data_IF_218236124004
#
_entry.id   IF_218236124004
#
_cell.length_a   1.000
_cell.length_b   1.000
_cell.length_c   1.000
_cell.angle_alpha   90.00
_cell.angle_beta   90.00
_cell.angle_gamma   90.00
#
_symmetry.space_group_name_H-M   'P 1'
#
loop_
_entity.id
_entity.type
_entity.pdbx_description
1 polymer ?
#
# COMPACT_ATOMS: atom_id res chain seq x y z
N UNK A 1 0.70 -10.66 7.96
CA UNK A 1 1.39 -10.18 6.32
C UNK A 1 1.48 -9.13 6.04
N UNK A 2 2.86 -8.77 5.61
CA UNK A 2 3.72 -7.95 4.74
C UNK A 2 2.67 -7.01 3.19
N UNK A 3 2.94 -6.07 2.95
CA UNK A 3 2.27 -5.73 1.60
C UNK A 3 2.36 -5.82 0.68
N UNK A 4 3.88 -6.45 0.25
CA UNK A 4 4.21 -6.95 -0.85
C UNK A 4 3.94 -8.81 -0.81
N UNK A 5 3.81 -9.88 -0.01
CA UNK A 5 3.17 -10.65 0.20
C UNK A 5 1.64 -10.39 0.09
N UNK A 6 1.08 -9.05 0.56
CA UNK A 6 -0.57 -9.21 -0.03
C UNK A 6 -0.72 -8.97 -2.01
N UNK A 7 0.22 -8.47 -2.08
CA UNK A 7 0.00 -8.28 -3.85
C UNK A 7 0.36 -9.47 -4.41
N UNK A 8 0.97 -10.51 -3.54
CA UNK A 8 1.11 -11.71 -4.32
C UNK A 8 0.30 -12.80 -4.13
N UNK A 9 -0.82 -12.59 -2.88
CA UNK A 9 -1.38 -13.66 -2.65
C UNK A 9 -2.56 -14.20 -3.29
N UNK A 10 -2.14 -15.52 -3.31
CA UNK A 10 -3.55 -16.27 -4.08
C UNK A 10 -4.42 -17.12 -3.19
N UNK A 11 -5.42 -17.46 -3.55
CA UNK A 11 -6.68 -17.94 -2.92
C UNK A 11 -6.57 -19.76 -3.34
N UNK A 12 -6.32 -20.91 -2.36
CA UNK A 12 -6.75 -22.22 -2.85
C UNK A 12 -8.12 -22.34 -3.86
N UNK A 13 -7.95 -22.79 -5.08
CA UNK A 13 -9.15 -22.87 -5.22
C UNK A 13 -9.69 -24.30 -5.34
N UNK A 14 -11.40 -24.40 -5.76
CA UNK A 14 -11.66 -25.61 -5.16
C UNK A 14 -11.39 -27.23 -5.21
N UNK A 15 -10.43 -27.13 -6.38
CA UNK A 15 -9.90 -28.34 -7.03
C UNK A 15 -8.41 -28.75 -6.48
N UNK A 16 -7.71 -27.66 -5.97
CA UNK A 16 -6.33 -27.85 -5.59
C UNK A 16 -5.24 -27.42 -6.60
N UNK A 17 -5.77 -27.71 -7.61
CA UNK A 17 -4.71 -27.46 -9.15
C UNK A 17 -5.42 -25.31 -9.37
N UNK A 18 -6.20 -25.03 -9.32
CA UNK A 18 -6.38 -23.51 -9.43
C UNK A 18 -6.25 -22.53 -8.45
N UNK A 19 -5.50 -21.73 -8.88
CA UNK A 19 -5.52 -20.75 -7.34
C UNK A 19 -6.38 -19.68 -8.19
N UNK A 20 -7.09 -18.84 -7.09
CA UNK A 20 -7.74 -17.51 -7.53
C UNK A 20 -6.29 -16.32 -6.91
N UNK A 21 -6.33 -15.72 -8.38
CA UNK A 21 -5.52 -14.43 -7.91
C UNK A 21 -5.68 -13.30 -8.63
N UNK A 22 -4.52 -12.53 -8.33
CA UNK A 22 -5.23 -10.54 -8.55
C UNK A 22 -5.64 -10.78 -10.26
N UNK A 23 -5.20 -11.36 -10.51
CA UNK A 23 -5.90 -11.50 -12.33
C UNK A 23 -6.74 -11.86 -12.44
N UNK A 24 -7.50 -12.82 -11.96
CA UNK A 24 -8.72 -13.52 -11.51
C UNK A 24 -9.95 -12.64 -11.38
N UNK A 25 -9.62 -11.58 -10.03
CA UNK A 25 -10.81 -10.58 -9.56
C UNK A 25 -10.74 -9.67 -10.77
N UNK A 26 -10.12 -9.40 -11.95
CA UNK A 26 -10.26 -8.48 -12.78
C UNK A 26 -11.49 -8.74 -13.60
N UNK A 27 -11.40 -10.23 -13.70
CA UNK A 27 -12.44 -11.22 -14.84
C UNK A 27 -13.65 -11.01 -14.31
N UNK A 28 -13.52 -11.72 -12.63
CA UNK A 28 -15.05 -11.93 -12.00
C UNK A 28 -15.73 -10.08 -11.58
N UNK A 29 -14.63 -9.22 -11.55
CA UNK A 29 -15.57 -7.80 -11.92
C UNK A 29 -15.85 -7.26 -13.13
N UNK A 30 -15.27 -7.68 -13.89
CA UNK A 30 -16.11 -7.71 -15.56
C UNK A 30 -17.59 -8.18 -15.54
N UNK A 31 -17.46 -9.27 -15.08
CA UNK A 31 -18.77 -10.41 -15.14
C UNK A 31 -19.63 -9.42 -13.70
N UNK A 32 -19.17 -9.02 -12.99
CA UNK A 32 -20.03 -8.46 -11.66
C UNK A 32 -20.71 -6.78 -12.07
N UNK A 33 -20.73 -6.62 -13.49
CA UNK A 33 -20.99 -5.14 -14.63
C UNK A 33 -20.12 -4.11 -14.39
N UNK A 34 -18.73 -4.52 -14.18
CA UNK A 34 -17.74 -2.85 -14.20
C UNK A 34 -17.54 -2.84 -15.51
N UNK A 35 -17.09 -1.66 -16.07
CA UNK A 35 -17.12 -0.96 -17.46
C UNK A 35 -15.57 -1.15 -17.54
N UNK A 36 -15.20 -2.08 -18.99
CA UNK A 36 -13.94 -2.49 -18.99
C UNK A 36 -13.01 -0.45 -19.45
N UNK A 37 -14.02 0.11 -19.42
CA UNK A 37 -13.11 1.86 -19.81
C UNK A 37 -12.92 2.68 -18.36
N UNK A 38 -13.18 1.59 -17.25
CA UNK A 38 -13.11 2.71 -16.32
C UNK A 38 -12.32 1.68 -15.39
N UNK A 39 -11.91 0.56 -15.09
CA UNK A 39 -11.22 -0.18 -15.01
C UNK A 39 -10.18 -0.84 -15.61
N UNK A 40 -8.71 -1.30 -14.84
CA UNK A 40 -7.62 -1.64 -15.91
C UNK A 40 -7.58 -2.86 -14.60
N UNK A 41 -6.53 -4.00 -15.31
CA UNK A 41 -5.80 -4.96 -14.57
C UNK A 41 -5.17 -4.06 -13.68
N UNK A 42 -4.46 -2.89 -13.72
CA UNK A 42 -3.72 -2.35 -12.82
C UNK A 42 -4.54 -1.63 -11.51
N UNK A 43 -5.36 -1.35 -12.02
CA UNK A 43 -6.62 -0.28 -10.88
C UNK A 43 -6.63 -1.58 -9.77
N UNK A 44 -7.25 -2.50 -10.27
CA UNK A 44 -7.24 -4.08 -9.78
C UNK A 44 -6.61 -4.53 -8.57
N UNK A 45 -5.50 -4.49 -9.48
CA UNK A 45 -4.19 -5.36 -8.70
C UNK A 45 -3.43 -3.90 -7.54
N UNK A 46 -3.59 -2.75 -7.72
CA UNK A 46 -3.45 -1.72 -6.85
C UNK A 46 -4.38 -2.18 -5.48
N UNK A 47 -5.68 -1.91 -6.18
CA UNK A 47 -6.71 -2.12 -5.04
C UNK A 47 -6.55 -3.52 -4.19
N UNK A 48 -6.30 -4.65 -4.64
CA UNK A 48 -6.52 -6.13 -4.19
C UNK A 48 -5.38 -6.18 -3.51
N UNK A 49 -4.13 -5.73 -3.08
CA UNK A 49 -2.88 -5.36 -2.26
C UNK A 49 -3.39 -4.92 -1.22
N UNK A 50 -3.96 -3.62 -1.41
CA UNK A 50 -4.54 -3.15 -0.26
C UNK A 50 -5.87 -3.59 0.70
N UNK A 51 -7.01 -4.46 -0.04
CA UNK A 51 -7.45 -5.13 0.40
C UNK A 51 -7.28 -6.22 1.47
N UNK A 52 -6.63 -6.99 0.78
CA UNK A 52 -5.84 -8.61 1.00
C UNK A 52 -4.83 -8.02 2.40
N UNK A 53 -4.44 -6.46 2.56
CA UNK A 53 -3.33 -6.16 3.55
C UNK A 53 -4.17 -6.32 5.00
N UNK A 54 -5.32 -5.71 4.68
CA UNK A 54 -6.33 -5.18 5.52
C UNK A 54 -7.10 -5.92 6.04
N UNK A 55 -7.99 -6.90 5.21
CA UNK A 55 -8.21 -8.38 6.01
C UNK A 55 -7.52 -8.99 6.57
N UNK A 56 -6.44 -9.42 6.00
CA UNK A 56 -4.90 -10.20 6.47
C UNK A 56 -5.02 -9.54 8.51
N UNK A 57 -4.56 -8.72 8.20
CA UNK A 57 -4.91 -7.78 9.42
C UNK A 57 -5.62 -8.00 10.73
N UNK A 58 -7.13 -7.86 9.75
CA UNK A 58 -8.24 -8.02 10.80
C UNK A 58 -7.91 -9.43 11.39
N UNK A 59 -8.19 -10.65 10.24
CA UNK A 59 -7.91 -12.00 10.70
C UNK A 59 -6.55 -12.51 11.43
N UNK A 60 -5.93 -11.67 11.35
CA UNK A 60 -4.89 -11.42 12.99
C UNK A 60 -5.26 -11.14 14.26
N UNK A 61 -6.20 -10.07 14.31
CA UNK A 61 -6.70 -9.43 15.87
C UNK A 61 -8.03 -10.11 16.21
N UNK A 62 -8.34 -10.56 15.27
CA UNK A 62 -9.96 -11.08 15.21
C UNK A 62 -10.51 -13.02 14.96
N UNK A 63 -11.02 -13.35 15.44
CA UNK A 63 -10.88 -14.95 15.21
C UNK A 63 -11.75 -15.49 14.50
N UNK A 64 -12.37 -14.27 13.36
CA UNK A 64 -13.03 -14.47 12.74
C UNK A 64 -12.63 -14.71 11.29
N UNK A 65 -12.88 -15.57 10.21
CA UNK A 65 -11.94 -15.23 8.87
C UNK A 65 -12.58 -14.31 7.94
N UNK A 66 -11.18 -12.94 8.04
CA UNK A 66 -12.16 -12.11 6.81
C UNK A 66 -11.11 -11.77 5.70
N UNK A 67 -10.15 -12.77 5.59
CA UNK A 67 -9.22 -12.77 4.24
C UNK A 67 -10.00 -14.20 3.78
N UNK A 68 -11.07 -13.95 2.46
CA UNK A 68 -11.65 -15.17 1.68
C UNK A 68 -11.87 -13.91 -0.14
N UNK A 69 -11.97 -14.99 -0.70
CA UNK A 69 -12.57 -14.52 -1.92
C UNK A 69 -13.74 -13.85 -2.27
N UNK A 70 -14.28 -13.80 -1.26
CA UNK A 70 -15.96 -12.87 -1.24
C UNK A 70 -15.88 -11.92 -0.85
N UNK A 71 -15.05 -11.40 0.35
CA UNK A 71 -15.01 -10.12 1.20
C UNK A 71 -14.09 -9.71 0.20
N UNK A 72 -12.63 -10.00 -0.58
CA UNK A 72 -12.01 -8.93 -1.45
C UNK A 72 -12.89 -8.50 -2.52
N UNK A 73 -13.92 -9.44 -2.94
CA UNK A 73 -14.41 -9.28 -4.02
C UNK A 73 -15.29 -8.11 -3.94
N UNK A 74 -16.25 -8.34 -2.29
CA UNK A 74 -17.15 -7.09 -2.03
C UNK A 74 -16.42 -5.93 -1.79
N UNK A 75 -14.57 -6.08 -1.33
CA UNK A 75 -14.50 -4.70 -1.14
C UNK A 75 -13.79 -4.17 -2.40
N UNK A 76 -13.57 -4.66 -3.53
CA UNK A 76 -13.52 -4.33 -4.87
C UNK A 76 -14.36 -3.70 -5.79
N UNK A 77 -16.22 -4.12 -5.95
CA UNK A 77 -17.22 -3.81 -5.90
C UNK A 77 -17.50 -2.35 -4.94
N UNK A 78 -17.21 -2.37 -4.18
CA UNK A 78 -17.38 -1.56 -2.56
C UNK A 78 -16.28 0.11 -3.39
N UNK A 79 -14.99 -0.41 -3.79
CA UNK A 79 -13.92 0.72 -4.19
C UNK A 79 -14.35 1.12 -5.84
N UNK A 80 -15.06 0.16 -6.35
CA UNK A 80 -15.56 0.72 -7.74
C UNK A 80 -17.14 1.82 -8.02
N UNK A 81 -17.79 1.06 -6.99
CA UNK A 81 -18.79 2.14 -6.72
C UNK A 81 -18.61 3.42 -6.06
N UNK A 82 -17.81 3.31 -5.51
CA UNK A 82 -17.11 5.15 -4.54
C UNK A 82 -16.42 5.63 -5.74
N UNK A 83 -14.81 4.97 -6.50
CA UNK A 83 -14.26 5.74 -6.77
C UNK A 83 -15.02 5.87 -8.30
N UNK A 84 -15.27 5.22 -9.02
CA UNK A 84 -15.44 5.20 -10.48
C UNK A 84 -17.12 5.71 -10.62
N UNK A 85 -18.18 5.11 -9.95
CA UNK A 85 -19.82 5.76 -10.16
C UNK A 85 -19.79 7.19 -9.66
N UNK A 86 -19.31 6.95 -8.01
CA UNK A 86 -19.71 8.33 -7.82
C UNK A 86 -18.42 9.50 -7.61
N UNK A 87 -17.26 9.02 -8.23
CA UNK A 87 -16.22 9.96 -8.36
C UNK A 87 -15.76 10.35 -7.01
N UNK A 88 -15.90 9.51 -6.07
CA UNK A 88 -14.93 10.22 -4.28
C UNK A 88 -13.82 9.87 -4.77
N UNK A 89 -12.80 10.59 -4.67
CA UNK A 89 -11.23 10.56 -5.25
C UNK A 89 -10.65 10.77 -3.98
N UNK A 90 -9.88 9.32 -3.41
CA UNK A 90 -8.65 8.95 -2.08
C UNK A 90 -7.69 10.16 -2.27
N UNK A 91 -7.47 10.87 -1.23
CA UNK A 91 -6.30 11.59 -0.07
C UNK A 91 -5.43 11.87 -0.77
N UNK A 92 -4.48 10.77 -1.37
CA UNK A 92 -3.50 10.93 -2.23
C UNK A 92 -3.93 11.02 -3.59
N UNK A 93 -5.05 10.52 -4.04
CA UNK A 93 -5.53 10.90 -5.68
C UNK A 93 -5.75 12.31 -5.99
N UNK A 94 -6.73 13.04 -4.87
CA UNK A 94 -6.56 14.41 -4.78
C UNK A 94 -5.39 15.27 -4.86
N UNK A 95 -4.26 14.53 -4.61
CA UNK A 95 -2.87 16.01 -4.20
C UNK A 95 -2.47 15.80 -4.99
N UNK A 96 -2.43 14.53 -5.80
CA UNK A 96 -1.77 14.07 -7.00
C UNK A 96 -2.73 15.06 -8.40
N UNK A 97 -3.56 14.79 -8.23
CA UNK A 97 -4.78 15.12 -9.40
C UNK A 97 -4.39 17.00 -9.22
N UNK A 98 -4.28 17.67 -8.15
CA UNK A 98 -4.20 19.39 -8.00
C UNK A 98 -5.35 19.56 -7.02
N UNK A 99 -6.55 18.73 -6.58
CA UNK A 99 -7.87 19.41 -5.89
C UNK A 99 -7.21 20.03 -4.79
N UNK A 100 -6.29 19.27 -3.90
CA UNK A 100 -5.72 19.53 -2.68
C UNK A 100 -4.47 19.96 -2.52
N UNK A 101 -3.82 20.84 -1.71
CA UNK A 101 -2.41 21.29 -1.64
C UNK A 101 -1.86 20.34 -0.94
N UNK A 102 -0.67 19.81 -1.67
CA UNK A 102 0.13 18.20 -0.79
C UNK A 102 0.76 18.87 0.82
N UNK A 103 0.74 20.16 1.02
CA UNK A 103 0.45 21.07 2.94
C UNK A 103 -0.37 20.70 3.43
N UNK A 104 -1.40 19.76 3.03
CA UNK A 104 -2.68 19.78 3.88
C UNK A 104 -2.31 18.60 4.99
N UNK A 105 -3.08 18.27 5.85
CA UNK A 105 -2.89 17.74 6.69
C UNK A 105 -3.16 16.19 6.28
N UNK A 106 -2.45 15.06 6.59
CA UNK A 106 -2.93 13.82 5.98
C UNK A 106 -2.49 12.69 6.91
N UNK A 107 -3.16 11.89 6.80
CA UNK A 107 -2.76 10.67 7.69
C UNK A 107 -2.59 9.25 6.94
N UNK A 108 -1.40 9.04 6.62
CA UNK A 108 -0.94 7.61 6.00
C UNK A 108 -0.56 6.63 6.87
N UNK A 109 -0.05 5.29 6.12
CA UNK A 109 0.12 3.92 7.12
C UNK A 109 1.85 3.97 6.33
N UNK A 110 2.15 3.56 6.65
CA UNK A 110 4.01 3.35 6.10
C UNK A 110 3.78 1.66 5.54
N UNK A 111 4.24 1.69 4.26
CA UNK A 111 3.65 0.37 3.70
C UNK A 111 4.61 -0.28 3.50
N UNK A 112 5.82 -0.27 3.04
CA UNK A 112 7.36 -0.31 2.50
C UNK A 112 8.31 0.76 3.34
N UNK A 113 9.07 -0.18 3.61
CA UNK A 113 11.02 0.90 3.93
C UNK A 113 11.98 0.05 3.16
N UNK A 114 12.32 1.43 2.30
CA UNK A 114 13.49 1.17 1.68
C UNK A 114 14.71 1.50 2.16
N UNK A 115 15.52 0.71 3.03
CA UNK A 115 17.09 1.15 3.18
C UNK A 115 17.83 0.94 2.36
N UNK A 116 18.37 2.01 1.51
CA UNK A 116 19.41 2.11 0.69
C UNK A 116 20.41 1.66 0.93
N UNK A 117 21.38 0.50 0.90
CA UNK A 117 22.16 -0.45 1.72
C UNK A 117 23.42 -0.17 0.47
N UNK A 118 23.35 0.36 -0.73
CA UNK A 118 24.38 0.24 -1.45
C UNK A 118 25.23 0.89 -0.81
N UNK A 119 24.82 1.96 0.00
CA UNK A 119 25.73 3.09 0.82
C UNK A 119 26.45 2.66 1.90
N UNK A 120 26.26 1.46 2.60
CA UNK A 120 27.36 0.52 2.95
C UNK A 120 28.20 -0.41 2.52
N UNK A 121 28.43 -0.58 1.73
CA UNK A 121 29.38 -1.31 0.91
C UNK A 121 30.50 -0.33 -0.04
N UNK A 122 30.44 0.76 -0.19
CA UNK A 122 31.63 1.40 -1.23
C UNK A 122 32.07 2.23 0.13
N UNK A 123 31.57 2.21 1.34
CA UNK A 123 32.52 3.04 2.56
C UNK A 123 33.09 2.43 3.74
N UNK A 124 33.55 0.98 3.33
CA UNK A 124 34.92 0.70 4.46
C UNK A 124 36.45 1.23 3.93
N UNK A 125 36.02 2.00 2.99
CA UNK A 125 37.05 2.44 2.46
C UNK A 125 37.48 4.04 2.54
N UNK A 126 37.33 4.66 3.76
CA UNK A 126 38.17 6.12 4.13
C UNK A 126 37.26 6.38 5.69
N UNK A 127 38.04 6.16 6.43
CA UNK A 127 38.12 6.83 8.14
C UNK A 127 38.16 8.41 7.58
N UNK A 128 36.96 8.61 8.17
CA UNK A 128 36.73 10.37 8.79
C UNK A 128 35.19 10.25 10.08
N UNK A 129 35.11 10.32 10.65
CA UNK A 129 33.27 10.97 11.50
C UNK A 129 32.82 11.67 10.73
N UNK A 130 32.27 11.32 10.31
CA UNK A 130 30.52 12.46 9.66
C UNK A 130 29.22 11.49 9.72
N UNK A 131 28.69 12.46 10.38
CA UNK A 131 27.02 11.71 10.79
C UNK A 131 26.39 11.75 9.45
N UNK A 132 26.63 10.91 8.81
CA UNK A 132 25.69 10.26 7.13
C UNK A 132 24.30 9.64 7.96
N UNK A 133 23.21 10.65 7.69
CA UNK A 133 22.25 10.89 7.81
C UNK A 133 21.66 10.01 6.54
N UNK A 134 21.43 8.66 6.53
CA UNK A 134 21.29 7.87 5.25
C UNK A 134 20.19 8.39 5.08
N UNK A 135 19.61 9.03 3.99
CA UNK A 135 18.44 9.75 3.88
C UNK A 135 17.50 8.09 3.62
N UNK A 136 16.58 8.14 3.95
CA UNK A 136 15.70 6.38 4.01
C UNK A 136 14.01 7.04 2.87
N UNK A 137 14.04 5.51 2.45
CA UNK A 137 12.90 5.68 1.74
C UNK A 137 11.91 5.35 2.06
N UNK A 138 10.83 5.93 1.98
CA UNK A 138 9.64 4.99 2.53
C UNK A 138 8.12 4.87 1.62
N UNK A 139 7.53 3.93 1.45
CA UNK A 139 6.38 3.77 0.80
C UNK A 139 5.04 4.14 1.77
N UNK A 140 4.52 4.97 1.97
CA UNK A 140 2.94 5.74 2.60
C UNK A 140 1.97 5.28 1.31
N UNK A 141 0.66 4.69 2.14
CA UNK A 141 -0.40 4.65 1.78
C UNK A 141 -1.83 5.03 2.55
N UNK A 142 -2.74 5.51 1.73
CA UNK A 142 -4.01 5.98 2.57
C UNK A 142 -5.03 4.85 2.29
N UNK A 143 -5.00 4.28 2.63
CA UNK A 143 -5.51 2.55 2.40
C UNK A 143 -5.94 2.29 0.75
N UNK A 144 -5.73 3.53 -0.26
CA UNK A 144 -6.29 3.63 -1.73
C UNK A 144 -4.94 3.40 -2.96
N UNK A 145 -3.99 4.17 -2.50
CA UNK A 145 -3.26 4.51 -3.29
C UNK A 145 -1.79 4.45 -2.01
N UNK A 146 -0.57 4.39 -2.75
CA UNK A 146 0.58 4.52 -2.37
C UNK A 146 1.37 5.77 -3.02
N UNK A 147 2.81 6.45 -2.33
CA UNK A 147 3.52 7.50 -2.79
C UNK A 147 4.90 7.09 -1.68
N UNK A 148 5.97 7.13 -2.92
CA UNK A 148 6.95 7.17 -1.93
C UNK A 148 7.47 8.49 -1.10
N UNK A 149 7.92 8.38 -0.47
CA UNK A 149 8.16 10.02 0.43
C UNK A 149 9.95 9.67 0.92
N UNK A 150 10.42 10.71 1.21
CA UNK A 150 11.74 10.91 1.40
C UNK A 150 11.80 11.05 2.80
N UNK A 151 12.11 10.75 4.02
CA UNK A 151 12.59 10.71 5.44
C UNK A 151 13.56 12.02 5.54
N UNK A 152 13.54 13.06 6.18
CA UNK A 152 14.30 14.05 6.59
C UNK A 152 15.18 13.31 7.54
N UNK A 153 15.96 13.94 8.26
CA UNK A 153 17.54 13.68 9.07
C UNK A 153 17.08 13.04 10.39
N UNK A 154 15.68 13.66 11.12
CA UNK A 154 14.98 13.66 12.24
C UNK A 154 14.17 11.78 12.23
N UNK A 155 13.44 12.21 11.01
CA UNK A 155 12.59 10.64 11.21
C UNK A 155 13.54 9.95 10.30
N UNK A 156 14.63 9.67 9.74
CA UNK A 156 15.96 9.02 9.43
C UNK A 156 15.92 8.40 10.70
N UNK A 157 16.68 8.80 11.44
CA UNK A 157 17.16 8.61 12.82
C UNK A 157 15.97 7.68 13.64
N UNK A 158 14.89 7.92 13.56
CA UNK A 158 13.85 7.32 14.01
C UNK A 158 13.55 5.90 13.60
N UNK A 159 13.79 5.96 12.20
CA UNK A 159 13.17 4.76 11.76
C UNK A 159 14.85 4.07 11.98
N UNK A 160 15.61 4.61 11.95
CA UNK A 160 17.02 3.29 12.53
C UNK A 160 17.24 2.95 13.71
N UNK A 161 16.12 3.59 14.75
CA UNK A 161 15.92 3.12 16.09
C UNK A 161 15.02 2.31 16.18
N UNK A 162 14.40 1.81 14.96
CA UNK A 162 13.28 1.03 15.08
C UNK A 162 11.65 1.91 15.38
N UNK A 163 11.67 3.05 15.47
CA UNK A 163 10.54 3.93 16.02
C UNK A 163 9.31 3.88 14.84
N UNK A 164 9.80 4.08 13.44
CA UNK A 164 8.91 3.82 12.76
C UNK A 164 9.12 2.29 12.02
N UNK A 165 7.81 1.81 11.72
CA UNK A 165 7.71 0.61 11.08
C UNK A 165 6.72 -0.02 10.10
N UNK A 166 6.50 -0.74 9.28
CA UNK A 166 5.47 -0.97 8.38
C UNK A 166 4.17 -1.55 9.03
N UNK A 167 2.91 -0.75 8.88
CA UNK A 167 1.62 -0.44 9.71
C UNK A 167 1.39 0.28 10.55
N UNK A 168 2.56 1.54 10.73
CA UNK A 168 2.50 2.48 11.54
C UNK A 168 1.77 3.56 10.73
N UNK A 169 0.87 4.54 11.15
CA UNK A 169 -0.07 5.56 10.92
C UNK A 169 0.70 6.16 11.57
N UNK A 170 0.90 7.61 10.45
CA UNK A 170 1.67 9.21 10.40
C UNK A 170 0.70 10.10 10.50
N UNK A 171 0.76 10.94 11.56
CA UNK A 171 -0.13 12.24 10.48
C UNK A 171 0.64 13.23 10.34
N UNK A 172 0.79 14.00 8.75
CA UNK A 172 1.72 14.35 8.21
C UNK A 172 0.87 16.16 7.92
N UNK A 173 1.54 16.91 8.25
CA UNK A 173 1.02 18.09 7.85
C UNK A 173 2.63 18.70 7.40
N UNK A 174 2.53 19.74 6.01
CA UNK A 174 3.53 20.45 5.80
C UNK A 174 4.33 19.60 4.79
N UNK A 175 4.20 18.42 4.10
CA UNK A 175 4.52 17.98 3.55
C UNK A 175 5.15 18.54 2.19
#
# INVERSE_FOLDING_TARGET
>A
MNPNRAEQHCFPGECGFNSVGKEDFYSMLLQSGASVKHISETWVSNHYKWIVWKLACYERCYPERYLTVSNVMEELKYRYEREVNHGHRPAIKKILEGDVPPSSVLVLCISSIQTNTEAMFENISTSHGVDRSTVANVELTDGWYSVNAVLDAPLSKMLAFGKLFVGQKLKISGA
#
